data_IF_817554432949
#
_entry.id   IF_817554432949
#
_cell.length_a   1.000
_cell.length_b   1.000
_cell.length_c   1.000
_cell.angle_alpha   90.00
_cell.angle_beta   90.00
_cell.angle_gamma   90.00
#
_symmetry.space_group_name_H-M   'P 1'
#
loop_
_entity.id
_entity.type
_entity.pdbx_description
1 polymer ?
#
# COMPACT_ATOMS: atom_id res chain seq x y z
N UNK A 1 -1.34 16.37 -6.46
CA UNK A 1 -2.47 16.50 -5.34
C UNK A 1 -1.74 17.53 -3.99
N UNK A 2 -0.81 16.75 -3.46
CA UNK A 2 -0.34 17.87 -2.29
C UNK A 2 -0.30 18.91 -2.02
N UNK A 3 0.59 19.33 -3.11
CA UNK A 3 1.39 20.90 -2.98
C UNK A 3 -0.31 21.79 -3.69
N UNK A 4 -0.65 21.27 -4.60
CA UNK A 4 -2.18 22.33 -4.94
C UNK A 4 -3.19 22.14 -3.92
N UNK A 5 -3.36 21.34 -2.36
CA UNK A 5 -4.34 21.00 -2.03
C UNK A 5 -3.61 21.96 -0.64
N UNK A 6 -2.43 22.01 -0.35
CA UNK A 6 -2.00 22.82 0.26
C UNK A 6 -1.80 24.56 0.20
N UNK A 7 -2.06 24.81 -1.40
CA UNK A 7 -2.43 26.47 -1.94
C UNK A 7 -3.71 26.57 -1.63
N UNK A 8 -4.87 25.61 -1.59
CA UNK A 8 -6.30 25.74 -1.70
C UNK A 8 -7.05 25.40 -0.40
N UNK A 9 -6.18 24.76 0.68
CA UNK A 9 -6.94 24.74 2.01
C UNK A 9 -5.90 25.69 3.15
N UNK A 10 -6.86 26.88 3.26
CA UNK A 10 -6.08 27.29 4.37
C UNK A 10 -5.59 26.74 5.81
N UNK A 11 -4.96 27.21 6.32
CA UNK A 11 -4.20 26.33 7.44
C UNK A 11 -5.02 25.97 8.71
N UNK A 12 -6.55 25.55 8.89
CA UNK A 12 -7.29 24.86 9.49
C UNK A 12 -6.60 23.26 9.71
N UNK A 13 -6.43 22.68 8.44
CA UNK A 13 -6.17 21.05 8.56
C UNK A 13 -4.44 20.76 8.10
N UNK A 14 -4.47 19.84 8.88
CA UNK A 14 -2.90 19.33 8.84
C UNK A 14 -3.30 18.64 7.62
N UNK A 15 -1.94 18.71 6.12
CA UNK A 15 -1.92 17.80 5.21
C UNK A 15 -0.56 16.83 5.52
N UNK A 16 -1.04 15.24 5.60
CA UNK A 16 0.26 14.52 5.52
C UNK A 16 -0.07 13.78 4.42
N UNK A 17 1.51 13.81 3.50
CA UNK A 17 1.58 13.04 2.73
C UNK A 17 2.45 11.78 2.87
N UNK A 18 1.72 10.59 2.88
CA UNK A 18 2.40 8.72 3.44
C UNK A 18 2.58 8.54 1.77
N UNK A 19 3.69 7.71 1.69
CA UNK A 19 4.45 6.89 0.28
C UNK A 19 5.65 6.35 0.89
N UNK A 20 5.25 4.91 0.11
CA UNK A 20 6.57 4.16 0.33
C UNK A 20 7.81 4.77 0.13
N UNK A 21 8.07 6.02 -0.45
CA UNK A 21 9.73 6.54 -1.32
C UNK A 21 9.99 7.57 -0.19
N UNK A 22 9.60 7.39 0.80
CA UNK A 22 10.06 8.57 1.86
C UNK A 22 11.70 6.99 2.91
N UNK A 23 12.45 8.20 3.41
CA UNK A 23 13.50 7.40 3.68
C UNK A 23 13.00 6.79 5.05
N UNK A 24 13.12 5.60 5.28
CA UNK A 24 12.34 4.88 6.93
C UNK A 24 12.41 6.02 8.05
N UNK A 25 13.60 7.08 8.43
CA UNK A 25 13.01 7.81 9.75
C UNK A 25 11.64 9.03 9.35
N UNK A 26 11.54 9.39 8.31
CA UNK A 26 10.50 10.37 7.99
C UNK A 26 9.39 9.71 7.53
N UNK A 27 9.63 8.43 7.34
CA UNK A 27 8.32 7.79 7.20
C UNK A 27 7.67 7.12 8.20
N UNK A 28 8.76 7.07 9.14
CA UNK A 28 8.05 6.73 10.71
C UNK A 28 7.54 7.87 11.63
N UNK A 29 8.53 8.71 11.15
CA UNK A 29 7.51 10.28 12.33
C UNK A 29 5.93 10.19 11.34
N UNK A 30 5.92 10.50 10.10
CA UNK A 30 4.75 10.66 9.24
C UNK A 30 3.89 9.55 9.79
N UNK A 31 4.21 8.44 9.93
CA UNK A 31 3.36 7.47 10.48
C UNK A 31 2.58 7.49 12.00
N UNK A 32 3.82 7.59 12.49
CA UNK A 32 3.41 8.42 13.93
C UNK A 32 2.76 9.65 14.16
N UNK A 33 3.03 10.46 13.18
CA UNK A 33 1.83 11.67 13.27
C UNK A 33 0.29 11.66 12.83
N UNK A 34 0.27 10.64 11.96
CA UNK A 34 -1.27 10.02 11.82
C UNK A 34 -1.70 8.99 12.27
N UNK A 35 -0.98 8.38 13.40
CA UNK A 35 -1.63 7.80 14.37
C UNK A 35 -2.32 7.88 15.48
N UNK A 36 -0.87 9.45 15.94
CA UNK A 36 -1.49 9.85 16.72
C UNK A 36 -2.59 11.22 17.01
N UNK A 37 -2.84 11.28 15.34
CA UNK A 37 -4.04 12.31 14.84
C UNK A 37 -5.11 11.51 14.55
N UNK A 38 -5.12 10.44 14.45
CA UNK A 38 -6.16 9.02 13.67
C UNK A 38 -6.28 7.72 14.49
N UNK A 39 -5.58 7.30 15.22
CA UNK A 39 -5.36 6.08 15.62
C UNK A 39 -7.02 5.91 16.57
N UNK A 40 -6.91 4.41 16.39
CA UNK A 40 -8.07 3.76 16.83
C UNK A 40 -8.84 3.62 18.47
N UNK A 41 -6.93 3.77 18.60
CA UNK A 41 -6.81 4.17 20.76
C UNK A 41 -6.06 5.21 20.88
N UNK A 42 -5.92 6.66 20.06
CA UNK A 42 -5.81 7.79 20.48
C UNK A 42 -6.95 8.78 21.19
N UNK A 43 -6.30 9.21 21.91
CA UNK A 43 -6.87 10.23 23.11
C UNK A 43 -6.91 11.84 22.20
N UNK A 44 -5.83 11.92 21.17
CA UNK A 44 -5.19 12.95 20.70
C UNK A 44 -5.90 13.74 19.38
N UNK A 45 -6.76 12.85 19.20
CA UNK A 45 -7.52 12.81 17.83
C UNK A 45 -7.82 14.29 17.37
N UNK A 46 -7.03 14.90 16.38
CA UNK A 46 -7.53 16.11 15.06
C UNK A 46 -7.99 15.92 14.10
N UNK A 47 -8.27 16.72 13.43
CA UNK A 47 -8.90 17.00 11.54
C UNK A 47 -7.44 16.75 10.66
N UNK A 48 -7.20 16.02 10.01
CA UNK A 48 -6.01 15.71 9.34
C UNK A 48 -6.83 15.38 7.80
N UNK A 49 -5.89 16.04 6.94
CA UNK A 49 -5.95 15.51 5.35
C UNK A 49 -4.87 14.67 4.78
N UNK A 50 -5.19 12.95 4.83
CA UNK A 50 -4.13 11.62 4.67
C UNK A 50 -3.65 11.62 3.38
N UNK A 51 -2.94 12.57 2.29
CA UNK A 51 -2.83 12.10 1.33
C UNK A 51 -1.87 10.93 1.49
N UNK A 52 -2.48 9.49 0.59
CA UNK A 52 -1.60 8.22 0.93
C UNK A 52 -1.46 7.54 -0.51
N UNK A 53 -0.75 6.62 -0.53
CA UNK A 53 -0.62 5.46 -1.71
C UNK A 53 -0.54 4.41 -1.33
N UNK A 54 -0.96 3.05 -1.67
CA UNK A 54 -0.96 1.72 -0.71
C UNK A 54 -0.38 1.19 0.86
N UNK A 55 0.33 2.32 0.98
CA UNK A 55 0.80 2.00 2.57
C UNK A 55 -0.29 2.20 3.65
N UNK A 56 -1.25 2.49 3.85
CA UNK A 56 -2.35 2.77 4.28
C UNK A 56 -3.43 1.73 4.39
N UNK A 57 -3.05 0.75 3.42
CA UNK A 57 -3.89 -1.00 3.57
C UNK A 57 -3.40 -1.90 4.37
N UNK A 58 -1.74 -1.56 5.14
CA UNK A 58 -1.36 -2.49 5.52
C UNK A 58 -0.82 -1.50 6.82
N UNK A 59 -0.72 -2.32 8.00
CA UNK A 59 0.10 -1.67 9.22
C UNK A 59 -0.25 -0.60 9.72
N UNK A 60 -1.33 -0.07 9.29
CA UNK A 60 -1.40 1.31 10.37
C UNK A 60 -3.29 1.08 10.94
N UNK A 61 -2.77 1.14 11.87
CA UNK A 61 -3.78 1.33 12.99
C UNK A 61 -4.82 2.95 12.56
N UNK A 62 -5.27 3.00 11.95
CA UNK A 62 -6.00 4.27 11.72
C UNK A 62 -7.69 4.26 11.76
N UNK A 63 -8.18 5.23 12.18
CA UNK A 63 -9.56 5.05 12.25
C UNK A 63 -10.23 6.43 11.27
N UNK A 64 -10.69 6.82 10.20
CA UNK A 64 -10.55 7.94 8.95
C UNK A 64 -11.98 7.83 9.07
N UNK A 65 -13.05 9.29 9.17
CA UNK A 65 -14.26 9.66 8.51
C UNK A 65 -14.74 9.32 7.22
N UNK A 66 -14.06 9.50 6.24
CA UNK A 66 -13.69 9.29 5.06
C UNK A 66 -13.06 8.84 4.48
N UNK A 67 -13.07 8.68 3.33
CA UNK A 67 -11.89 7.61 2.26
C UNK A 67 -12.71 7.89 0.75
N UNK A 68 -11.36 8.90 0.10
CA UNK A 68 -11.84 9.02 -1.57
C UNK A 68 -10.36 7.64 -2.06
N UNK A 69 -11.10 7.32 -2.70
CA UNK A 69 -9.87 6.35 -3.64
C UNK A 69 -9.57 6.32 -4.72
N UNK A 70 -8.83 6.43 -5.63
CA UNK A 70 -8.65 5.34 -6.97
C UNK A 70 -8.94 4.49 -7.04
N UNK A 71 -8.99 3.43 -8.28
CA UNK A 71 -10.11 2.51 -8.49
C UNK A 71 -9.12 1.82 -8.49
N UNK A 72 -8.69 0.70 -7.87
CA UNK A 72 -8.14 -1.06 -7.76
C UNK A 72 -8.79 -1.92 -7.62
N UNK A 73 -7.99 -3.51 -7.45
CA UNK A 73 -8.81 -4.50 -6.78
C UNK A 73 -9.80 -4.60 -5.84
N UNK A 74 -10.39 -5.43 -5.49
CA UNK A 74 -11.72 -5.30 -4.96
C UNK A 74 -11.23 -5.13 -3.79
N UNK A 75 -9.70 -6.30 -3.32
CA UNK A 75 -9.55 -6.48 -2.04
C UNK A 75 -8.68 -5.50 -1.51
N UNK A 76 -8.03 -4.67 -2.17
CA UNK A 76 -7.02 -3.57 -1.91
C UNK A 76 -8.21 -2.21 -1.66
N UNK A 77 -9.24 -2.20 -2.05
CA UNK A 77 -10.59 -1.03 -1.47
C UNK A 77 -10.99 -1.64 -0.73
N UNK A 78 -11.08 -2.50 0.04
CA UNK A 78 -11.84 -3.79 0.88
C UNK A 78 -10.67 -3.50 2.23
N UNK A 79 -9.58 -3.34 2.09
CA UNK A 79 -8.46 -2.75 3.21
C UNK A 79 -8.53 -1.89 3.72
N UNK A 80 -8.65 -0.77 2.06
CA UNK A 80 -8.55 0.61 2.59
C UNK A 80 -10.17 1.30 3.00
N UNK A 81 -11.36 0.19 2.81
CA UNK A 81 -12.84 0.68 3.56
C UNK A 81 -12.19 0.79 4.98
N UNK A 82 -11.93 -0.64 5.50
CA UNK A 82 -11.55 -0.89 6.43
C UNK A 82 -10.88 0.06 7.76
N UNK A 83 -10.27 1.38 7.10
CA UNK A 83 -9.60 2.34 7.62
C UNK A 83 -10.43 3.08 8.01
N UNK A 84 -11.95 3.21 7.78
CA UNK A 84 -13.25 4.12 7.50
C UNK A 84 -13.96 3.80 8.83
N UNK A 85 -14.38 5.04 9.87
CA UNK A 85 -15.34 4.20 10.80
C UNK A 85 -14.86 2.60 11.65
N UNK A 86 -13.60 2.94 11.93
CA UNK A 86 -13.10 1.46 12.25
C UNK A 86 -13.49 1.42 13.51
N UNK A 87 -13.55 2.16 14.39
CA UNK A 87 -14.15 2.03 15.77
C UNK A 87 -16.09 1.81 15.96
N UNK A 88 -16.12 1.87 14.96
CA UNK A 88 -17.65 1.61 14.84
C UNK A 88 -18.65 2.72 15.80
N UNK A 89 -18.12 3.86 15.68
CA UNK A 89 -18.52 4.73 16.61
C UNK A 89 -20.01 5.98 15.81
N UNK A 90 -19.91 5.77 14.37
CA UNK A 90 -21.07 6.09 13.42
C UNK A 90 -22.08 4.81 13.18
N UNK A 91 -23.31 4.87 12.73
CA UNK A 91 -24.34 3.50 12.59
C UNK A 91 -23.41 3.58 10.78
N UNK A 92 -23.12 4.43 10.42
CA UNK A 92 -22.25 4.68 8.53
C UNK A 92 -21.18 5.23 8.57
N UNK A 93 -20.15 5.28 7.62
CA UNK A 93 -19.67 6.14 7.22
C UNK A 93 -19.19 5.79 5.50
N UNK A 94 -19.46 6.72 5.11
CA UNK A 94 -18.77 6.89 3.70
C UNK A 94 -17.63 6.77 2.74
N UNK A 95 -17.30 5.62 1.55
CA UNK A 95 -16.43 5.02 0.97
C UNK A 95 -16.97 5.84 -0.27
N UNK A 96 -15.81 6.67 -1.03
CA UNK A 96 -15.68 7.13 -2.33
C UNK A 96 -14.60 6.43 -2.99
N UNK A 97 -15.44 5.57 -4.61
CA UNK A 97 -14.11 5.37 -5.45
C UNK A 97 -14.27 5.96 -6.85
N UNK A 98 -13.30 6.70 -6.98
CA UNK A 98 -13.50 6.97 -8.00
C UNK A 98 -13.16 6.18 -9.65
N UNK A 99 -14.27 6.61 -10.27
CA UNK A 99 -14.29 5.57 -11.59
C UNK A 99 -13.27 5.44 -12.58
N UNK A 100 -12.29 6.45 -12.65
CA UNK A 100 -11.44 6.42 -13.36
C UNK A 100 -9.67 6.69 -12.67
N UNK A 101 -8.47 6.41 -12.48
CA UNK A 101 -7.47 6.84 -12.09
C UNK A 101 -6.97 8.05 -12.26
N UNK A 102 -6.31 8.33 -11.40
CA UNK A 102 -5.95 9.94 -11.37
C UNK A 102 -5.10 10.44 -12.59
N UNK A 103 -4.28 8.94 -12.78
CA UNK A 103 -2.89 9.45 -13.56
C UNK A 103 -2.71 7.75 -14.42
N UNK A 104 -3.70 7.60 -14.48
CA UNK A 104 -3.66 6.15 -15.54
C UNK A 104 -2.34 4.87 -14.71
N UNK A 105 -2.78 5.24 -13.71
CA UNK A 105 -1.91 3.96 -13.19
C UNK A 105 -2.02 2.72 -13.48
N UNK A 106 -0.96 2.44 -13.49
CA UNK A 106 -0.53 0.59 -13.84
C UNK A 106 0.05 -0.17 -13.22
N UNK A 107 -0.35 0.00 -11.80
CA UNK A 107 -0.03 -0.78 -10.85
C UNK A 107 -0.62 -2.15 -10.69
N UNK A 108 -1.95 -2.07 -11.33
CA UNK A 108 -2.68 -3.06 -11.12
C UNK A 108 -3.50 -3.71 -12.16
N UNK A 109 -3.74 -4.91 -12.65
CA UNK A 109 -4.47 -5.58 -13.72
C UNK A 109 -5.65 -5.06 -13.95
N UNK A 110 -5.24 -3.97 -15.25
CA UNK A 110 -6.57 -3.34 -16.03
C UNK A 110 -7.99 -4.27 -15.91
N UNK A 111 -7.93 -5.45 -15.67
CA UNK A 111 -9.32 -6.23 -15.88
C UNK A 111 -9.71 -6.58 -14.61
N UNK A 112 -8.95 -6.64 -13.29
CA UNK A 112 -9.42 -6.59 -12.50
C UNK A 112 -9.96 -5.31 -11.68
N UNK A 113 -9.63 -4.56 -11.42
CA UNK A 113 -9.76 -3.44 -11.48
C UNK A 113 -11.44 -3.16 -11.95
N UNK A 114 -11.23 -3.31 -13.47
CA UNK A 114 -12.83 -3.06 -14.02
C UNK A 114 -13.47 -3.57 -13.54
N UNK A 115 -13.41 -4.82 -13.23
CA UNK A 115 -14.65 -6.35 -12.54
C UNK A 115 -14.61 -6.29 -11.23
N UNK A 116 -13.67 -5.11 -10.51
CA UNK A 116 -13.93 -4.55 -9.28
C UNK A 116 -15.19 -3.40 -9.75
N UNK A 117 -14.88 -2.68 -10.06
CA UNK A 117 -15.74 -1.29 -10.41
C UNK A 117 -17.26 -1.94 -10.89
N UNK A 118 -17.20 -2.61 -11.47
CA UNK A 118 -18.42 -3.89 -11.56
C UNK A 118 -19.35 -3.89 -10.31
N UNK A 119 -18.90 -4.91 -9.93
CA UNK A 119 -19.28 -5.41 -8.45
C UNK A 119 -19.74 -4.09 -7.73
N UNK A 120 -18.88 -3.19 -7.99
CA UNK A 120 -19.14 -1.67 -6.78
C UNK A 120 -20.58 -1.31 -7.47
N UNK A 121 -20.03 -0.49 -9.01
CA UNK A 121 -22.08 0.17 -8.94
C UNK A 121 -22.82 -0.50 -9.07
N UNK A 122 -23.20 -2.49 -8.97
CA UNK A 122 -23.83 -3.16 -8.73
C UNK A 122 -24.59 -3.07 -7.32
N UNK A 123 -23.52 -2.78 -6.06
CA UNK A 123 -23.74 -2.57 -5.04
C UNK A 123 -23.35 -1.09 -4.37
N UNK A 124 -23.57 0.17 -5.39
CA UNK A 124 -23.30 1.19 -5.16
C UNK A 124 -24.63 1.87 -4.04
N UNK A 125 -24.41 2.57 -3.07
CA UNK A 125 -25.24 3.21 -1.81
C UNK A 125 -25.55 1.83 -0.61
N UNK A 126 -25.14 0.76 -0.93
CA UNK A 126 -25.34 0.07 -0.18
C UNK A 126 -24.47 -0.76 1.14
N UNK A 127 -24.69 -0.74 2.53
CA UNK A 127 -23.77 -0.86 3.32
C UNK A 127 -23.03 -2.27 2.67
N UNK A 128 -21.57 -1.98 3.48
CA UNK A 128 -20.75 -3.21 3.00
C UNK A 128 -20.76 -3.86 4.24
N UNK A 129 -20.88 -4.89 4.18
CA UNK A 129 -21.67 -6.07 5.06
C UNK A 129 -20.00 -7.30 4.76
N UNK A 130 -19.86 -7.65 5.93
CA UNK A 130 -18.43 -8.85 5.70
C UNK A 130 -18.75 -10.05 5.28
N UNK A 131 -20.33 -10.55 6.11
CA UNK A 131 -20.67 -11.58 4.55
C UNK A 131 -21.14 -11.65 3.23
N UNK A 132 -20.96 -11.00 2.47
CA UNK A 132 -21.28 -10.65 1.36
C UNK A 132 -20.06 -9.79 0.74
N UNK A 133 -18.75 -9.80 1.35
CA UNK A 133 -17.59 -9.90 1.00
C UNK A 133 -16.91 -10.99 0.15
N UNK A 134 -17.21 -12.30 0.55
CA UNK A 134 -16.98 -13.48 -0.15
C UNK A 134 -17.67 -13.45 -1.60
N UNK A 135 -18.62 -13.22 -1.88
CA UNK A 135 -19.48 -13.20 -2.71
C UNK A 135 -19.06 -12.61 -3.91
N UNK A 136 -19.24 -11.03 -3.48
CA UNK A 136 -18.10 -10.00 -4.24
C UNK A 136 -16.99 -10.45 -4.89
N UNK A 137 -15.76 -10.75 -4.45
CA UNK A 137 -14.95 -11.27 -4.43
C UNK A 137 -14.68 -12.59 -5.44
N UNK A 138 -15.90 -13.51 -5.23
CA UNK A 138 -16.08 -14.81 -6.52
C UNK A 138 -16.42 -13.93 -7.81
N UNK A 139 -17.10 -12.88 -7.32
CA UNK A 139 -17.45 -11.99 -8.46
C UNK A 139 -16.51 -11.52 -9.34
N UNK A 140 -15.42 -11.15 -8.92
CA UNK A 140 -14.60 -10.40 -9.35
C UNK A 140 -13.87 -11.43 -9.83
N UNK A 141 -13.53 -12.84 -9.56
CA UNK A 141 -12.62 -13.68 -9.49
C UNK A 141 -13.50 -14.83 -10.46
N UNK A 142 -14.26 -14.60 -11.84
CA UNK A 142 -14.80 -14.76 -12.14
C UNK A 142 -14.26 -15.24 -13.92
N UNK A 143 -14.37 -16.61 -14.85
CA UNK A 143 -14.06 -16.53 -15.88
C UNK A 143 -12.63 -16.35 -16.36
N UNK A 144 -11.93 -15.72 -17.26
CA UNK A 144 -11.15 -15.14 -17.41
C UNK A 144 -9.92 -14.64 -16.47
N UNK A 145 -10.28 -14.18 -15.40
CA UNK A 145 -9.98 -13.34 -14.47
C UNK A 145 -9.59 -14.28 -13.69
N UNK A 146 -10.43 -15.48 -13.09
CA UNK A 146 -9.70 -16.57 -12.44
C UNK A 146 -8.41 -17.43 -13.04
N UNK A 147 -8.88 -17.62 -14.70
CA UNK A 147 -7.92 -18.35 -15.13
C UNK A 147 -6.50 -17.49 -15.58
N UNK A 148 -6.26 -16.61 -15.44
CA UNK A 148 -5.37 -15.67 -15.90
C UNK A 148 -4.57 -16.00 -14.00
N UNK A 149 -5.06 -15.45 -13.18
CA UNK A 149 -4.70 -16.01 -11.68
C UNK A 149 -4.04 -16.89 -11.70
N UNK A 150 -4.82 -17.94 -11.74
CA UNK A 150 -4.55 -19.29 -11.52
C UNK A 150 -2.73 -19.47 -12.31
N UNK A 151 -3.05 -19.19 -13.22
CA UNK A 151 -2.08 -19.34 -14.46
C UNK A 151 -1.00 -18.86 -13.87
N UNK A 152 -1.33 -17.44 -13.41
CA UNK A 152 0.43 -16.80 -13.10
C UNK A 152 1.20 -16.83 -11.28
N UNK A 153 -0.33 -17.41 -10.84
CA UNK A 153 0.27 -18.27 -9.50
C UNK A 153 1.12 -19.58 -9.61
N UNK A 154 0.98 -20.50 -10.81
CA UNK A 154 0.99 -21.57 -11.75
C UNK A 154 2.49 -21.46 -11.73
N UNK A 155 2.78 -20.57 -12.77
CA UNK A 155 3.84 -19.73 -13.15
C UNK A 155 4.87 -19.44 -12.02
N UNK A 156 4.47 -18.89 -10.98
CA UNK A 156 5.24 -18.16 -9.58
C UNK A 156 5.69 -19.80 -8.88
N UNK A 157 4.43 -20.57 -8.53
CA UNK A 157 4.99 -21.51 -7.95
C UNK A 157 6.28 -22.52 -8.32
N UNK A 158 5.99 -22.59 -9.82
CA UNK A 158 6.77 -23.56 -10.31
C UNK A 158 7.83 -23.10 -10.25
N UNK A 159 8.31 -21.87 -10.74
CA UNK A 159 10.04 -20.79 -10.52
C UNK A 159 10.16 -20.66 -9.13
N UNK A 160 9.73 -20.45 -8.18
CA UNK A 160 9.79 -21.07 -6.85
C UNK A 160 10.23 -22.38 -6.32
N UNK A 161 9.69 -23.24 -6.87
CA UNK A 161 9.76 -24.53 -6.35
C UNK A 161 11.20 -24.96 -7.12
N UNK A 162 11.06 -24.51 -8.65
CA UNK A 162 12.60 -24.94 -9.30
C UNK A 162 13.61 -24.33 -8.24
N UNK A 163 13.56 -22.69 -7.70
CA UNK A 163 15.46 -22.50 -6.95
C UNK A 163 14.94 -23.35 -6.01
N UNK A 164 13.53 -23.40 -4.78
CA UNK A 164 14.09 -23.63 -4.14
C UNK A 164 14.82 -25.02 -3.93
N UNK A 165 14.33 -26.22 -5.07
CA UNK A 165 15.13 -27.72 -5.37
C UNK A 165 16.41 -27.75 -5.80
N UNK A 166 17.03 -26.57 -6.71
CA UNK A 166 18.38 -26.07 -6.60
C UNK A 166 19.43 -25.66 -5.64
N UNK A 167 18.70 -24.96 -4.43
CA UNK A 167 19.43 -24.39 -3.28
C UNK A 167 20.16 -25.76 -2.73
N UNK A 168 21.14 -25.42 -2.83
CA UNK A 168 22.49 -26.12 -2.23
C UNK A 168 22.95 -25.89 -1.05
N UNK A 169 23.46 -26.58 -0.08
CA UNK A 169 24.08 -25.78 1.28
C UNK A 169 25.90 -25.66 0.80
N UNK A 170 26.29 -24.25 1.14
CA UNK A 170 27.51 -24.24 0.72
C UNK A 170 27.77 -23.81 -0.66
N UNK A 171 27.22 -23.62 -1.81
CA UNK A 171 26.79 -23.30 -2.64
C UNK A 171 26.35 -22.07 -3.15
N UNK A 172 27.96 -21.00 -3.50
CA UNK A 172 26.96 -19.76 -4.07
C UNK A 172 26.93 -19.54 -5.51
N UNK A 173 25.52 -19.59 -6.24
CA UNK A 173 25.49 -19.77 -6.97
C UNK A 173 25.37 -18.22 -7.56
N UNK A 174 25.96 -17.41 -8.46
CA UNK A 174 25.32 -16.00 -8.61
C UNK A 174 24.17 -15.94 -9.40
N UNK A 175 23.64 -17.19 -10.22
CA UNK A 175 22.49 -16.95 -11.13
C UNK A 175 21.24 -17.10 -9.92
N UNK A 176 20.87 -17.73 -9.06
CA UNK A 176 20.09 -17.82 -8.00
C UNK A 176 20.35 -16.65 -7.05
N UNK A 177 21.12 -16.17 -6.84
CA UNK A 177 20.98 -15.17 -6.06
C UNK A 177 20.47 -13.72 -6.70
N UNK A 178 20.84 -13.51 -7.89
CA UNK A 178 20.11 -12.58 -9.04
C UNK A 178 18.63 -13.06 -9.22
N UNK A 179 18.29 -14.12 -9.47
CA UNK A 179 16.62 -14.89 -9.33
C UNK A 179 16.21 -14.80 -8.10
N UNK A 180 16.10 -14.85 -6.88
CA UNK A 180 16.05 -14.09 -6.11
C UNK A 180 16.03 -13.03 -5.78
N UNK A 181 17.09 -12.04 -5.93
CA UNK A 181 17.10 -11.02 -5.52
C UNK A 181 16.09 -10.05 -6.73
N UNK A 182 15.53 -11.05 -8.20
CA UNK A 182 14.95 -10.19 -8.69
C UNK A 182 13.51 -10.22 -8.20
N UNK A 183 12.79 -11.79 -7.60
CA UNK A 183 11.81 -11.75 -7.32
C UNK A 183 11.63 -10.34 -5.50
N UNK A 184 12.35 -9.48 -5.25
CA UNK A 184 12.19 -8.82 -4.40
C UNK A 184 12.10 -7.66 -5.24
N UNK A 185 12.12 -7.24 -5.96
CA UNK A 185 12.34 -6.28 -6.89
C UNK A 185 12.18 -4.66 -6.43
N UNK A 186 13.32 -4.61 -4.99
CA UNK A 186 13.46 -3.38 -4.81
C UNK A 186 15.39 -2.85 -4.46
N UNK A 187 15.45 -2.13 -4.52
CA UNK A 187 16.99 -1.73 -3.81
C UNK A 187 16.79 -0.79 -3.06
N UNK A 188 17.89 -0.69 -2.09
CA UNK A 188 17.52 0.46 -0.85
C UNK A 188 18.91 1.25 -1.41
N UNK A 189 18.30 2.73 -1.71
CA UNK A 189 19.30 3.47 -2.25
C UNK A 189 19.29 4.65 -1.19
N UNK A 190 20.96 5.06 -1.07
CA UNK A 190 21.42 6.24 0.00
C UNK A 190 20.93 7.55 -0.91
N UNK A 191 20.04 8.41 -0.33
CA UNK A 191 19.85 9.90 -1.12
C UNK A 191 21.40 10.38 -0.99
N UNK A 192 22.06 11.01 -1.73
CA UNK A 192 23.78 11.27 -1.50
C UNK A 192 23.91 12.62 -0.56
N UNK A 193 23.04 13.57 -0.14
CA UNK A 193 22.99 14.64 0.72
C UNK A 193 22.76 14.07 2.12
N UNK A 194 22.29 12.14 2.36
CA UNK A 194 22.65 11.85 3.43
C UNK A 194 23.74 11.14 4.19
N UNK A 195 25.03 10.96 2.93
CA UNK A 195 25.65 10.56 3.04
C UNK A 195 26.79 10.34 4.35
N UNK A 196 26.94 11.52 4.82
CA UNK A 196 27.58 12.28 5.35
C UNK A 196 26.66 11.33 7.00
N UNK A 197 25.30 11.52 7.01
CA UNK A 197 25.02 11.11 8.14
C UNK A 197 24.69 9.58 8.21
N UNK A 198 24.75 8.93 7.42
CA UNK A 198 24.88 7.57 6.93
C UNK A 198 25.85 6.85 7.53
N UNK A 199 27.14 7.56 6.87
CA UNK A 199 28.38 7.09 7.67
C UNK A 199 28.53 7.04 9.08
N UNK A 200 28.25 7.85 9.55
CA UNK A 200 28.10 8.15 11.24
C UNK A 200 27.02 7.34 11.79
N UNK A 201 26.26 6.97 11.28
CA UNK A 201 24.59 6.37 11.58
C UNK A 201 25.69 4.50 11.45
N UNK A 202 26.14 4.06 10.46
CA UNK A 202 26.47 2.60 10.70
C UNK A 202 27.76 2.68 11.16
N UNK A 203 28.68 3.54 12.25
CA UNK A 203 29.49 3.27 13.07
C UNK A 203 28.82 3.37 14.29
N UNK A 204 27.63 3.87 14.58
CA UNK A 204 27.31 3.94 16.14
C UNK A 204 25.93 2.83 15.79
N UNK A 205 25.17 2.63 15.22
CA UNK A 205 23.71 1.75 14.99
C UNK A 205 23.57 1.55 14.05
N UNK A 206 23.71 0.26 13.15
CA UNK A 206 23.11 -0.18 11.78
C UNK A 206 21.89 -0.11 11.56
N UNK A 207 21.09 -0.41 12.28
CA UNK A 207 19.64 0.19 12.26
C UNK A 207 19.31 1.53 12.20
N UNK A 208 19.76 2.22 12.82
CA UNK A 208 19.28 3.66 12.64
C UNK A 208 19.82 4.02 10.94
N UNK A 209 21.20 3.79 10.87
CA UNK A 209 21.75 3.75 9.20
C UNK A 209 20.92 3.03 7.98
N UNK A 210 20.12 2.46 8.52
CA UNK A 210 18.90 1.36 7.55
C UNK A 210 18.06 2.51 7.52
N UNK A 211 17.56 3.47 8.61
CA UNK A 211 16.35 4.08 8.37
C UNK A 211 16.53 5.41 7.50
N UNK A 212 17.54 5.45 7.08
CA UNK A 212 18.27 6.67 6.06
C UNK A 212 18.22 6.37 4.76
N UNK A 213 17.95 4.89 4.23
CA UNK A 213 17.79 4.61 3.09
C UNK A 213 15.96 4.50 2.20
N UNK A 214 16.30 4.77 1.14
CA UNK A 214 14.53 4.36 0.24
C UNK A 214 14.81 3.21 -0.46
N UNK A 215 13.96 2.23 0.10
CA UNK A 215 13.42 1.07 -1.47
C UNK A 215 13.00 1.67 -2.71
N UNK A 216 13.55 1.70 -3.76
CA UNK A 216 13.49 2.05 -5.04
C UNK A 216 13.29 0.64 -5.64
N UNK A 217 12.66 0.72 -6.58
CA UNK A 217 12.24 -0.48 -8.09
C UNK A 217 13.28 -0.63 -8.42
N UNK A 218 13.97 -1.68 -8.55
CA UNK A 218 15.26 -1.95 -9.48
C UNK A 218 15.23 -1.42 -11.29
N UNK A 219 13.88 -1.85 -11.70
CA UNK A 219 13.50 -1.13 -12.85
C UNK A 219 12.98 0.20 -12.80
N UNK A 220 13.63 1.09 -12.19
CA UNK A 220 12.98 2.64 -12.53
C UNK A 220 13.92 3.40 -12.23
#
# INVERSE_FOLDING_TARGET
>A
AHCELQKRLNSEMEIILLHGRFIGKDRLAKENAVRKATGSKSDQRKPILLIATQVVEVSLDIDLDVIYSDPAPLEALLQRFGRVNRRRLKSCAHVYVFREPSDGQRIYSEALVRASLVVLEKNNNIMIEESKVSEWLDEVYKDKIAESWKREYQDAYDEFWDVILNLRAFNSDEGLEEEFYRAFDSVDVLPINLLDEYEKAVEENPLEASQLLVPVRWNQ
#
